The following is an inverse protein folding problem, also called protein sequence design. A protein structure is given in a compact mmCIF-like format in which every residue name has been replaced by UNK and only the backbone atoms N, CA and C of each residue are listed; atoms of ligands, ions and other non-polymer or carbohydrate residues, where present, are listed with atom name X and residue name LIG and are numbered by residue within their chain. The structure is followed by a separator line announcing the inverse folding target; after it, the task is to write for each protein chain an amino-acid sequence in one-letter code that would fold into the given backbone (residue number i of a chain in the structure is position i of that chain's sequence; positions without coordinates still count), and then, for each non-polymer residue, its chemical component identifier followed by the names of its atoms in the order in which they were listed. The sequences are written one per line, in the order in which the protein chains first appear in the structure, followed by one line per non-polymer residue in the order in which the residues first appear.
data_IF_886575667654
#
_entry.id   IF_886575667654
#
_cell.length_a   1.000
_cell.length_b   1.000
_cell.length_c   1.000
_cell.angle_alpha   90.00
_cell.angle_beta   90.00
_cell.angle_gamma   90.00
#
_symmetry.space_group_name_H-M   'P 1'
#
loop_
_entity.id
_entity.type
_entity.pdbx_description
1 polymer ?
#
# COMPACT_ATOMS: atom_id res chain seq x y z
N UNK A 1 -35.46 -14.53 -3.58
CA UNK A 1 -34.11 -14.26 -2.69
C UNK A 1 -32.76 -15.36 -3.04
N UNK A 2 -32.57 -16.34 -2.69
CA UNK A 2 -32.07 -17.19 -3.36
C UNK A 2 -31.18 -16.81 -4.43
N UNK A 3 -31.69 -16.54 -5.56
CA UNK A 3 -31.37 -16.39 -6.84
C UNK A 3 -31.05 -15.24 -7.07
N UNK A 4 -31.12 -13.96 -6.54
CA UNK A 4 -30.58 -13.21 -6.25
C UNK A 4 -29.39 -12.73 -5.67
N UNK A 5 -29.43 -13.95 -4.16
CA UNK A 5 -28.10 -13.83 -3.51
C UNK A 5 -27.02 -14.78 -4.46
N UNK A 6 -27.18 -15.97 -4.91
CA UNK A 6 -26.58 -16.72 -5.73
C UNK A 6 -26.02 -15.35 -7.06
N UNK A 7 -26.57 -14.68 -8.54
CA UNK A 7 -26.56 -13.54 -8.58
C UNK A 7 -25.34 -12.77 -8.08
N UNK A 8 -25.99 -11.91 -7.50
CA UNK A 8 -24.95 -11.26 -6.45
C UNK A 8 -23.18 -11.95 -6.68
N UNK A 9 -23.44 -13.46 -6.13
CA UNK A 9 -21.88 -13.58 -6.00
C UNK A 9 -21.31 -14.41 -6.72
N UNK A 10 -22.17 -14.30 -8.14
CA UNK A 10 -21.44 -14.38 -9.64
C UNK A 10 -20.93 -13.18 -9.91
N UNK A 11 -21.72 -11.65 -9.66
CA UNK A 11 -21.62 -10.87 -10.54
C UNK A 11 -21.58 -9.76 -10.07
N UNK A 12 -21.48 -9.68 -8.84
CA UNK A 12 -21.66 -8.29 -8.47
C UNK A 12 -22.47 -7.22 -8.71
N UNK A 13 -22.44 -6.07 -7.50
CA UNK A 13 -23.19 -4.85 -8.18
C UNK A 13 -22.96 -4.55 -9.60
N UNK A 14 -21.71 -4.54 -9.85
CA UNK A 14 -21.22 -3.86 -11.25
C UNK A 14 -21.72 -4.95 -12.70
N UNK A 15 -21.87 -6.45 -12.20
CA UNK A 15 -22.11 -6.87 -12.77
C UNK A 15 -20.57 -6.80 -14.08
N UNK A 16 -19.92 -6.67 -14.14
CA UNK A 16 -18.36 -6.24 -15.36
C UNK A 16 -18.21 -7.74 -16.19
N UNK A 17 -17.73 -7.54 -16.94
CA UNK A 17 -17.09 -8.58 -17.72
C UNK A 17 -15.90 -8.59 -17.17
N UNK A 18 -14.99 -9.96 -17.41
CA UNK A 18 -13.63 -10.15 -17.36
C UNK A 18 -13.06 -9.40 -17.47
N UNK A 19 -12.76 -8.79 -18.67
CA UNK A 19 -11.85 -7.72 -19.01
C UNK A 19 -12.31 -6.31 -18.70
N UNK A 20 -13.04 -6.34 -18.23
CA UNK A 20 -13.15 -5.12 -17.35
C UNK A 20 -13.54 -5.08 -16.41
N UNK A 21 -12.81 -6.37 -15.65
CA UNK A 21 -12.83 -6.70 -13.94
C UNK A 21 -10.49 -6.19 -13.96
N UNK A 22 -10.16 -6.56 -15.33
CA UNK A 22 -8.83 -6.87 -15.67
C UNK A 22 -8.25 -5.14 -15.72
N UNK A 23 -9.22 -4.43 -16.40
CA UNK A 23 -9.02 -2.95 -16.26
C UNK A 23 -9.00 -2.47 -15.25
N UNK A 24 -10.31 -3.06 -14.32
CA UNK A 24 -10.07 -1.69 -13.19
C UNK A 24 -8.82 -2.47 -12.19
N UNK A 25 -8.57 -3.53 -12.00
CA UNK A 25 -7.35 -4.31 -10.95
C UNK A 25 -6.31 -3.46 -11.61
N UNK A 26 -5.57 -3.56 -12.97
CA UNK A 26 -4.87 -2.90 -13.38
C UNK A 26 -5.05 -1.20 -13.31
N UNK A 27 -5.92 -0.64 -13.40
CA UNK A 27 -5.94 0.34 -13.18
C UNK A 27 -5.63 0.47 -11.61
N UNK A 28 -6.84 0.18 -10.30
CA UNK A 28 -6.37 0.79 -9.19
C UNK A 28 -4.65 0.16 -8.75
N UNK A 29 -3.94 -1.07 -9.28
CA UNK A 29 -2.56 -1.29 -8.91
C UNK A 29 -1.80 0.01 -9.66
N UNK A 30 -2.48 0.44 -10.98
CA UNK A 30 -1.43 1.44 -11.27
C UNK A 30 -1.40 3.19 -10.28
N UNK A 31 -2.95 2.81 -10.02
CA UNK A 31 -2.83 4.23 -8.91
C UNK A 31 -2.10 4.08 -7.54
N UNK A 32 -1.94 2.93 -7.51
CA UNK A 32 -0.84 2.77 -5.73
C UNK A 32 0.02 2.68 -6.52
N UNK A 33 0.65 1.89 -7.31
CA UNK A 33 2.52 2.74 -8.33
C UNK A 33 2.58 3.82 -7.80
N UNK A 34 1.62 4.86 -8.97
CA UNK A 34 1.52 6.48 -9.14
C UNK A 34 1.88 6.78 -7.01
N UNK A 35 0.76 6.12 -6.65
CA UNK A 35 1.04 6.70 -4.75
C UNK A 35 1.92 6.43 -3.93
N UNK A 36 3.07 5.65 -4.34
CA UNK A 36 4.23 4.77 -4.21
C UNK A 36 4.80 5.74 -4.84
N UNK A 37 5.50 6.24 -5.42
CA UNK A 37 6.57 6.74 -6.76
C UNK A 37 6.37 8.03 -6.21
N UNK A 38 5.17 9.06 -6.52
CA UNK A 38 4.94 10.28 -6.21
C UNK A 38 4.73 10.64 -5.22
N UNK A 39 4.08 10.29 -4.42
CA UNK A 39 3.87 10.70 -3.14
C UNK A 39 4.95 10.21 -2.00
N UNK A 40 5.32 8.65 -1.65
CA UNK A 40 6.08 8.13 -1.05
C UNK A 40 7.57 8.62 -1.41
N UNK A 41 7.97 8.53 -2.60
CA UNK A 41 9.19 8.10 -2.65
C UNK A 41 9.69 9.64 -3.16
N UNK A 42 8.95 10.33 -4.06
CA UNK A 42 9.28 11.59 -4.51
C UNK A 42 9.04 12.78 -3.69
N UNK A 43 8.02 12.78 -3.28
CA UNK A 43 7.74 14.24 -2.60
C UNK A 43 7.87 13.75 -0.57
N UNK A 44 7.87 11.93 0.04
CA UNK A 44 7.96 12.49 1.27
C UNK A 44 9.42 12.09 1.57
N UNK A 45 10.16 10.59 0.84
CA UNK A 45 11.48 10.38 1.15
C UNK A 45 12.54 11.24 0.35
N UNK A 46 12.35 11.92 -0.42
CA UNK A 46 13.48 12.32 -1.13
C UNK A 46 13.02 13.69 -1.18
N UNK A 47 11.90 14.25 -0.94
CA UNK A 47 11.38 16.15 -0.95
C UNK A 47 11.86 16.34 -1.97
N UNK A 48 11.80 16.11 -3.10
CA UNK A 48 12.22 16.51 -5.10
C UNK A 48 10.87 16.85 -5.47
N UNK A 49 10.10 16.85 -4.58
CA UNK A 49 8.32 17.52 -5.41
C UNK A 49 7.20 17.81 -4.21
N UNK A 50 7.23 18.83 -4.06
CA UNK A 50 6.05 19.58 -3.07
C UNK A 50 4.67 19.09 -3.74
N UNK A 51 3.43 18.50 -3.08
CA UNK A 51 2.21 18.16 -3.11
C UNK A 51 1.19 18.70 -2.72
N UNK A 52 0.14 19.53 -3.19
CA UNK A 52 -0.30 20.65 -2.93
C UNK A 52 -1.30 19.15 -1.52
N UNK A 53 -2.12 19.34 -1.23
CA UNK A 53 -2.93 19.13 0.21
C UNK A 53 -3.56 18.38 -0.26
N UNK A 54 -4.45 18.29 -1.81
CA UNK A 54 -5.42 17.27 -2.11
C UNK A 54 -4.89 16.14 -2.67
N UNK A 55 -4.25 16.56 -3.44
CA UNK A 55 -3.40 14.94 -4.11
C UNK A 55 -2.42 14.53 -3.08
N UNK A 56 -2.12 14.92 -2.04
CA UNK A 56 -1.51 14.31 -0.56
C UNK A 56 -2.31 13.39 -0.09
N UNK A 57 -3.79 14.25 0.39
CA UNK A 57 -4.70 13.24 1.05
C UNK A 57 -4.94 12.66 0.16
N UNK A 58 -5.15 12.50 -1.18
CA UNK A 58 -5.59 11.09 -2.21
C UNK A 58 -4.75 10.27 -2.02
N UNK A 59 -3.38 10.21 -2.27
CA UNK A 59 -2.37 9.09 -2.40
C UNK A 59 -2.62 8.77 -0.48
N UNK A 60 -2.37 9.44 -0.05
CA UNK A 60 -2.29 8.86 2.01
C UNK A 60 -3.91 8.21 1.51
N UNK A 61 -4.84 9.00 1.56
CA UNK A 61 -6.27 7.59 1.23
C UNK A 61 -6.18 6.08 0.53
N UNK A 62 -5.39 6.15 -0.50
CA UNK A 62 -5.33 5.61 -1.37
C UNK A 62 -4.63 4.76 -0.85
N UNK A 63 -3.23 4.74 -0.71
CA UNK A 63 -2.41 3.97 0.25
C UNK A 63 -2.70 3.03 1.12
N UNK A 64 -3.89 3.83 2.26
CA UNK A 64 -4.84 3.65 3.62
C UNK A 64 -5.54 2.18 2.95
N UNK A 65 -6.52 2.65 2.27
CA UNK A 65 -7.22 1.54 1.69
C UNK A 65 -6.89 0.52 1.10
N UNK A 66 -5.68 0.58 0.18
CA UNK A 66 -5.25 -0.23 -0.71
C UNK A 66 -4.27 -1.13 -0.23
N UNK A 67 -3.16 -0.51 0.69
CA UNK A 67 -1.54 -1.46 1.09
C UNK A 67 -1.33 -1.59 2.68
N UNK A 68 -2.12 -0.61 3.12
CA UNK A 68 -1.33 -0.34 4.53
C UNK A 68 -0.17 0.16 5.08
N UNK A 69 0.38 1.03 3.97
CA UNK A 69 1.51 1.67 3.70
C UNK A 69 0.95 2.70 4.59
N UNK A 70 1.86 3.05 6.00
CA UNK A 70 2.23 4.06 6.73
C UNK A 70 3.12 4.67 6.14
N UNK A 71 3.05 6.12 5.84
CA UNK A 71 4.11 7.26 5.18
C UNK A 71 5.24 7.24 6.75
N UNK A 72 5.13 7.28 7.58
CA UNK A 72 5.89 7.61 8.34
C UNK A 72 7.14 6.13 7.83
N UNK A 73 6.33 5.16 8.32
CA UNK A 73 7.12 3.75 8.17
C UNK A 73 7.82 3.57 7.19
N UNK A 74 7.09 3.54 5.88
CA UNK A 74 7.78 3.42 4.62
C UNK A 74 8.66 4.24 4.48
N UNK A 75 8.71 5.91 4.21
CA UNK A 75 10.04 6.80 4.08
C UNK A 75 11.02 6.16 5.36
N UNK A 76 11.06 6.01 6.62
CA UNK A 76 11.98 5.94 7.24
C UNK A 76 12.48 4.74 6.49
N UNK A 77 12.10 3.21 6.41
CA UNK A 77 12.36 2.49 6.09
C UNK A 77 13.58 2.66 4.47
N UNK A 78 13.15 3.69 3.73
CA UNK A 78 13.72 3.67 2.46
C UNK A 78 14.82 4.77 2.43
N UNK A 79 14.73 5.70 3.56
CA UNK A 79 15.38 6.72 3.49
C UNK A 79 17.02 5.96 4.37
N UNK A 80 16.34 4.84 5.09
CA UNK A 80 17.59 4.14 6.05
C UNK A 80 18.52 3.06 4.79
N UNK A 81 17.49 2.61 4.28
CA UNK A 81 18.08 2.11 2.65
C UNK A 81 18.88 2.66 2.31
N UNK A 82 18.67 3.92 1.78
CA UNK A 82 19.58 4.77 1.37
C UNK A 82 20.50 5.43 2.05
N UNK A 83 20.85 5.24 3.17
CA UNK A 83 21.73 5.90 4.03
C UNK A 83 22.78 4.42 4.44
N UNK A 84 22.32 3.48 4.32
CA UNK A 84 23.31 2.24 4.51
C UNK A 84 22.89 1.39 3.35
N UNK A 85 22.82 1.70 1.96
CA UNK A 85 22.27 1.15 0.79
C UNK A 85 24.15 -0.08 1.12
N UNK A 86 23.90 -1.67 0.83
CA UNK A 86 24.81 -2.44 0.54
C UNK A 86 25.62 -2.80 1.44
N UNK A 87 25.16 -2.13 2.85
CA UNK A 87 25.58 -2.48 4.01
C UNK A 87 24.65 -3.73 4.72
N UNK A 88 25.26 -4.30 5.97
CA UNK A 88 24.37 -5.25 6.68
C UNK A 88 23.37 -4.58 7.52
N UNK A 89 23.07 -3.50 7.48
CA UNK A 89 22.16 -2.62 8.27
C UNK A 89 21.01 -2.22 7.25
N UNK A 90 21.38 -2.79 5.49
CA UNK A 90 20.00 -2.16 4.88
C UNK A 90 19.37 -3.20 4.98
N UNK A 91 18.13 -2.50 4.94
CA UNK A 91 16.70 -3.81 5.30
C UNK A 91 16.56 -4.39 4.23
N UNK A 92 16.83 -4.39 2.95
CA UNK A 92 16.61 -5.19 1.61
C UNK A 92 17.46 -5.18 0.83
N UNK A 93 18.88 -5.13 1.03
CA UNK A 93 19.90 -5.62 0.21
C UNK A 93 19.87 -6.63 -0.27
N UNK A 94 19.79 -6.71 -2.06
CA UNK A 94 19.67 -7.80 -2.37
C UNK A 94 21.57 -8.70 -2.07
N UNK A 95 22.61 -7.76 -1.96
CA UNK A 95 24.05 -7.97 -1.88
C UNK A 95 24.27 -9.02 -0.74
N UNK A 96 23.18 -8.11 0.29
CA UNK A 96 23.73 -8.44 2.10
C UNK A 96 22.42 -9.46 2.09
N UNK A 97 21.31 -9.78 1.67
CA UNK A 97 20.04 -10.63 2.04
C UNK A 97 19.61 -11.88 1.13
N UNK A 98 20.73 -11.76 0.17
CA UNK A 98 20.31 -12.30 -1.41
C UNK A 98 19.34 -11.85 -1.87
N UNK A 99 18.97 -11.96 -3.45
CA UNK A 99 17.94 -11.38 -4.20
C UNK A 99 16.63 -12.02 -4.72
N UNK A 100 16.77 -13.42 -3.74
CA UNK A 100 15.90 -14.22 -4.02
C UNK A 100 15.10 -14.02 -2.93
N UNK A 101 15.25 -13.55 -1.60
CA UNK A 101 14.94 -13.42 -0.35
C UNK A 101 14.33 -11.56 -0.42
N UNK A 102 15.09 -10.69 -1.16
CA UNK A 102 14.68 -9.14 -1.37
C UNK A 102 13.12 -9.44 -2.42
N UNK A 103 13.50 -10.48 -3.06
CA UNK A 103 12.28 -10.50 -4.54
C UNK A 103 11.37 -11.09 -3.72
N UNK A 104 11.09 -12.39 -3.03
CA UNK A 104 10.00 -13.50 -2.43
C UNK A 104 9.84 -12.95 -1.24
N UNK A 105 10.11 -12.08 -0.07
CA UNK A 105 10.42 -12.02 1.07
C UNK A 105 10.10 -10.48 1.67
N UNK A 106 10.27 -9.65 0.44
CA UNK A 106 10.12 -8.22 0.76
C UNK A 106 9.58 -7.39 1.26
N UNK A 107 8.14 -7.72 2.04
CA UNK A 107 6.84 -7.87 2.29
C UNK A 107 7.46 -8.43 3.96
N UNK A 108 8.21 -9.30 4.17
CA UNK A 108 8.65 -9.76 5.72
C UNK A 108 9.87 -8.53 6.15
N UNK A 109 10.34 -8.58 5.05
CA UNK A 109 11.88 -7.55 5.53
C UNK A 109 11.15 -6.30 6.07
N UNK A 110 9.92 -5.79 5.21
CA UNK A 110 9.41 -4.57 5.41
C UNK A 110 9.04 -4.30 6.53
N UNK A 111 7.90 -5.34 6.79
CA UNK A 111 7.01 -5.49 8.33
C UNK A 111 8.02 -5.67 9.56
N UNK A 112 9.47 -6.80 9.29
CA UNK A 112 10.41 -6.51 10.10
C UNK A 112 10.92 -5.29 10.97
N UNK A 113 11.47 -4.40 9.88
CA UNK A 113 12.26 -2.84 10.10
C UNK A 113 10.96 -2.17 10.07
N UNK A 114 9.66 -2.53 9.84
CA UNK A 114 8.58 -1.16 10.33
C UNK A 114 8.71 -1.15 11.78
N UNK A 115 8.91 -2.67 12.97
CA UNK A 115 9.23 -2.16 13.82
C UNK A 115 10.16 -2.01 14.77
N UNK A 116 11.05 -2.16 14.28
CA UNK A 116 12.38 -0.76 14.34
C UNK A 116 12.34 0.34 14.69
N UNK A 117 12.29 0.90 16.20
CA UNK A 117 11.34 2.19 16.80
C UNK A 117 12.88 3.24 16.46
N UNK A 118 14.08 2.58 16.28
CA UNK A 118 15.01 3.49 16.35
C UNK A 118 14.77 4.04 14.65
N UNK A 119 15.22 2.90 13.80
CA UNK A 119 14.56 3.31 12.33
C UNK A 119 13.59 4.20 11.97
N UNK A 120 12.83 4.08 12.90
CA UNK A 120 11.17 4.77 12.64
C UNK A 120 11.75 6.57 13.32
N UNK A 121 12.26 6.67 14.67
CA UNK A 121 12.34 7.79 15.13
C UNK A 121 13.88 8.25 14.31
N UNK A 122 14.32 7.93 13.79
CA UNK A 122 16.29 8.44 12.85
C UNK A 122 15.92 9.10 11.74
N UNK A 123 15.04 8.08 10.89
CA UNK A 123 14.56 8.19 9.21
C UNK A 123 13.15 8.50 8.99
N UNK A 124 12.32 8.73 9.71
CA UNK A 124 11.06 9.28 9.90
C UNK A 124 10.38 10.39 9.66
N UNK A 125 11.88 11.03 9.88
CA UNK A 125 11.19 12.60 10.27
C UNK A 125 10.50 13.25 9.07
N UNK A 126 9.82 14.54 9.15
CA UNK A 126 8.98 15.10 8.49
C UNK A 126 8.57 14.47 7.32
N UNK A 127 7.65 13.58 7.62
CA UNK A 127 6.05 13.16 7.03
C UNK A 127 5.31 13.71 7.64
N UNK A 128 4.01 13.28 7.46
CA UNK A 128 3.33 13.85 7.77
C UNK A 128 2.47 13.35 9.15
N UNK A 129 2.11 14.73 9.93
CA UNK A 129 1.68 14.04 11.26
C UNK A 129 0.54 15.11 11.68
N UNK A 130 -0.53 15.20 10.38
CA UNK A 130 -2.05 15.75 11.09
C UNK A 130 -2.79 14.82 11.80
N UNK A 131 -3.85 15.48 11.98
CA UNK A 131 -5.49 14.78 12.45
C UNK A 131 -5.23 13.50 11.66
N UNK A 132 -5.66 13.34 10.67
CA UNK A 132 -6.21 12.10 9.55
C UNK A 132 -5.01 10.86 10.06
N UNK A 133 -3.54 11.47 9.59
CA UNK A 133 -2.64 10.35 10.20
C UNK A 133 -2.53 10.14 10.78
N UNK A 134 -2.63 10.58 12.37
CA UNK A 134 -2.99 10.04 13.65
C UNK A 134 -4.13 9.32 14.73
N UNK A 135 -5.06 9.78 13.88
CA UNK A 135 -6.47 9.12 14.18
C UNK A 135 -6.82 8.28 13.25
N UNK A 136 -6.78 8.35 11.89
CA UNK A 136 -7.14 7.16 10.64
C UNK A 136 -6.61 6.44 10.44
N UNK A 137 -5.34 6.83 9.68
CA UNK A 137 -4.30 6.05 8.48
C UNK A 137 -3.26 5.08 9.54
N UNK A 138 -3.14 5.51 10.59
CA UNK A 138 -1.75 5.12 11.55
C UNK A 138 -3.06 4.39 12.55
N UNK A 139 -3.99 4.49 13.15
CA UNK A 139 -4.34 3.77 13.63
C UNK A 139 -5.96 3.25 13.40
N UNK A 140 -6.02 3.11 12.37
CA UNK A 140 -7.50 1.83 11.52
C UNK A 140 -6.67 1.15 10.46
N UNK A 141 -4.89 0.81 10.29
CA UNK A 141 -4.86 0.67 9.08
C UNK A 141 -5.36 -0.54 8.34
N UNK A 142 -5.48 -1.71 9.66
CA UNK A 142 -6.29 -2.63 9.06
C UNK A 142 -7.91 -2.60 8.23
N UNK A 143 -8.15 -2.02 8.76
CA UNK A 143 -10.17 -1.09 8.47
C UNK A 143 -9.50 -0.63 7.47
N UNK A 144 -8.77 -0.20 6.69
CA UNK A 144 -8.84 0.50 5.49
C UNK A 144 -8.24 -0.52 4.76
N UNK A 145 -7.25 -1.45 4.79
CA UNK A 145 -7.75 -2.74 3.59
C UNK A 145 -8.57 -3.83 3.60
N UNK A 146 -9.50 -3.61 4.82
CA UNK A 146 -10.63 -4.87 5.06
C UNK A 146 -11.99 -3.59 4.55
N UNK A 147 -11.75 -2.77 4.59
CA UNK A 147 -12.61 -1.43 3.56
C UNK A 147 -12.79 -1.88 1.86
N UNK A 148 -11.28 -2.00 1.94
CA UNK A 148 -11.20 -2.65 0.31
C UNK A 148 -11.36 -3.96 -0.24
N UNK A 149 -11.59 -4.95 0.88
CA UNK A 149 -11.60 -6.08 0.58
C UNK A 149 -13.92 -6.04 0.41
N UNK A 150 -14.15 -5.31 1.30
CA UNK A 150 -15.69 -4.94 1.59
C UNK A 150 -16.50 -4.51 -0.04
N UNK A 151 -15.98 -3.65 -0.31
CA UNK A 151 -16.01 -3.07 -1.37
C UNK A 151 -15.36 -3.69 -3.05
N UNK A 152 -14.40 -4.27 -2.96
CA UNK A 152 -14.63 -5.43 -4.36
C UNK A 152 -15.67 -6.40 -4.17
N UNK A 153 -15.95 -7.70 -2.56
CA UNK A 153 -16.85 -7.82 -2.62
C UNK A 153 -17.93 -7.81 -3.40
N UNK A 154 -18.76 -6.54 -2.85
CA UNK A 154 -19.63 -5.90 -3.01
C UNK A 154 -19.63 -5.14 -4.94
N UNK A 155 -18.67 -4.51 -5.40
CA UNK A 155 -18.81 -4.29 -6.54
C UNK A 155 -18.68 -5.78 -7.59
N UNK A 156 -17.76 -6.85 -7.08
CA UNK A 156 -17.71 -7.69 -8.18
C UNK A 156 -17.59 -9.22 -7.57
N UNK A 157 -18.70 -9.43 -6.03
CA UNK A 157 -18.98 -10.52 -5.98
C UNK A 157 -17.75 -11.74 -5.54
N UNK A 158 -18.08 -12.87 -5.59
CA UNK A 158 -16.66 -13.81 -5.07
C UNK A 158 -15.45 -13.24 -6.07
N UNK A 159 -15.39 -13.03 -7.31
CA UNK A 159 -14.07 -12.60 -7.81
C UNK A 159 -13.20 -11.43 -7.25
N UNK A 160 -14.24 -10.12 -6.20
CA UNK A 160 -13.66 -9.11 -5.89
C UNK A 160 -12.50 -9.36 -4.72
N UNK A 161 -12.74 -10.68 -4.05
CA UNK A 161 -11.56 -11.17 -3.38
C UNK A 161 -10.28 -11.61 -4.29
N UNK A 162 -10.23 -12.40 -5.28
CA UNK A 162 -9.29 -12.13 -6.20
C UNK A 162 -8.23 -11.02 -6.65
N UNK A 163 -9.30 -10.40 -6.91
CA UNK A 163 -9.33 -8.80 -7.20
C UNK A 163 -8.44 -7.93 -6.24
N UNK A 164 -9.33 -7.87 -4.93
CA UNK A 164 -8.22 -7.60 -3.45
C UNK A 164 -6.71 -8.43 -3.31
N UNK A 165 -6.81 -9.87 -3.72
CA UNK A 165 -5.37 -10.67 -3.74
C UNK A 165 -4.37 -10.45 -4.22
N UNK A 166 -5.03 -9.43 -5.68
CA UNK A 166 -4.12 -9.29 -6.71
C UNK A 166 -3.34 -7.72 -6.26
N UNK A 167 -4.85 -7.03 -6.22
CA UNK A 167 -4.10 -5.67 -5.40
C UNK A 167 -2.76 -5.95 -4.42
N UNK A 168 -2.46 -6.68 -3.80
CA UNK A 168 -1.61 -6.56 -2.60
C UNK A 168 -0.28 -7.46 -2.78
N UNK A 169 -0.16 -8.39 -4.56
CA UNK A 169 0.95 -8.47 -4.50
C UNK A 169 2.16 -7.66 -5.12
N UNK A 170 1.82 -6.62 -4.61
CA UNK A 170 3.34 -5.08 -4.27
C UNK A 170 3.85 -4.41 -3.03
#
# INVERSE_FOLDING_TARGET
VLNAAIDWLGNGLWNLTWWQIVLYTLATTHITIAAVTIFLHRAQAHRALDLHAIPSHFFRFWLWIGTRMLSKEWVAIHRKHHAKCETVDDPHSPQTRGLDTVMWRGAELYRAESKNMETIKKFGHGTPDDWMERNVYTRYGWQGVGLMLILDLALFGALGAAVWAVQRLW
#
